data_IF_536089283222
#
_entry.id   IF_536089283222
#
_cell.length_a   1.000
_cell.length_b   1.000
_cell.length_c   1.000
_cell.angle_alpha   90.00
_cell.angle_beta   90.00
_cell.angle_gamma   90.00
#
_symmetry.space_group_name_H-M   'P 1'
#
loop_
_entity.id
_entity.type
_entity.pdbx_description
1 polymer ?
#
# COMPACT_ATOMS: atom_id res chain seq x y z
N UNK A 1 1.52 20.33 -10.58
CA UNK A 1 0.71 19.71 -10.66
C UNK A 1 -1.01 20.24 -10.99
N UNK A 2 -1.61 19.58 -11.96
CA UNK A 2 -2.42 19.15 -11.78
C UNK A 2 -3.53 18.77 -11.55
N UNK A 3 -3.84 19.42 -9.65
CA UNK A 3 -4.85 18.98 -8.74
C UNK A 3 -6.36 18.88 -9.98
N UNK A 4 -6.86 17.58 -10.10
CA UNK A 4 -8.06 17.70 -10.64
C UNK A 4 -8.86 17.37 -9.59
N UNK A 5 -9.71 17.82 -9.36
CA UNK A 5 -10.67 17.87 -7.77
C UNK A 5 -11.58 16.94 -8.87
N UNK A 6 -11.76 16.10 -9.00
CA UNK A 6 -12.73 15.13 -9.68
C UNK A 6 -13.88 14.89 -8.65
N UNK A 7 -14.56 15.32 -9.97
CA UNK A 7 -16.16 15.78 -9.04
C UNK A 7 -16.30 13.92 -9.12
N UNK A 8 -16.38 13.70 -7.69
CA UNK A 8 -16.90 12.21 -7.47
C UNK A 8 -16.55 11.50 -6.16
N UNK A 9 -14.72 11.89 -6.17
CA UNK A 9 -13.79 11.55 -5.14
C UNK A 9 -14.13 11.81 -3.76
N UNK A 10 -14.17 11.53 -2.79
CA UNK A 10 -14.61 11.85 -1.24
C UNK A 10 -13.47 11.34 -0.46
N UNK A 11 -12.52 12.14 0.67
CA UNK A 11 -11.62 11.58 1.55
C UNK A 11 -10.26 11.78 0.92
N UNK A 12 -10.01 11.75 -0.67
CA UNK A 12 -8.80 11.71 -1.12
C UNK A 12 -8.94 12.67 -2.72
N UNK A 13 -7.38 13.15 -3.13
CA UNK A 13 -7.74 14.02 -4.14
C UNK A 13 -6.69 13.11 -5.05
N UNK A 14 -6.87 13.37 -6.62
CA UNK A 14 -6.22 12.74 -7.48
C UNK A 14 -5.67 13.51 -8.45
N UNK A 15 -4.37 12.83 -8.88
CA UNK A 15 -3.61 13.58 -10.28
C UNK A 15 -2.96 12.70 -10.66
N UNK A 16 -2.03 13.37 -11.56
CA UNK A 16 -1.44 11.93 -12.48
C UNK A 16 0.09 12.79 -12.16
N UNK A 17 1.17 11.66 -12.25
CA UNK A 17 2.49 12.09 -12.00
C UNK A 17 2.95 13.02 -12.68
N UNK A 18 3.77 13.94 -12.29
CA UNK A 18 4.52 14.58 -13.11
C UNK A 18 5.31 14.10 -14.25
N UNK A 19 5.92 12.55 -14.37
CA UNK A 19 6.70 12.74 -15.04
C UNK A 19 6.03 11.19 -15.86
N UNK A 20 5.27 10.32 -15.64
CA UNK A 20 4.52 9.38 -16.21
C UNK A 20 2.66 9.87 -15.62
N UNK A 21 2.18 9.75 -17.18
CA UNK A 21 0.35 10.34 -17.08
C UNK A 21 -0.07 8.64 -16.70
N UNK A 22 0.77 7.64 -17.07
CA UNK A 22 -0.15 6.07 -16.34
C UNK A 22 0.04 6.16 -14.86
N UNK A 23 1.01 6.50 -14.55
CA UNK A 23 0.80 6.53 -12.91
C UNK A 23 0.09 7.60 -12.20
N UNK A 24 -0.93 7.07 -11.47
CA UNK A 24 -2.03 8.11 -10.88
C UNK A 24 -1.37 8.21 -9.37
N UNK A 25 -1.65 9.62 -9.00
CA UNK A 25 -1.68 9.75 -7.42
C UNK A 25 -2.80 9.47 -6.66
N UNK A 26 -2.95 9.48 -5.30
CA UNK A 26 -4.18 9.20 -4.73
C UNK A 26 -3.43 9.48 -3.62
N UNK A 27 -3.68 10.58 -2.81
CA UNK A 27 -3.47 11.07 -1.73
C UNK A 27 -4.20 11.09 -0.74
N UNK A 28 -5.02 10.50 0.10
CA UNK A 28 -5.93 10.16 1.14
C UNK A 28 -5.75 11.46 2.18
N UNK A 29 -7.10 12.52 2.77
CA UNK A 29 -6.64 12.95 3.42
C UNK A 29 -6.44 12.93 5.02
N UNK A 30 -6.34 13.74 5.84
CA UNK A 30 -5.58 13.80 7.27
C UNK A 30 -6.97 12.72 7.53
N UNK A 31 -8.54 13.64 7.57
CA UNK A 31 -9.54 13.50 8.05
C UNK A 31 -10.19 11.73 7.88
N UNK A 32 -9.57 11.45 6.44
CA UNK A 32 -9.99 10.12 6.05
C UNK A 32 -8.91 9.48 6.93
N UNK A 33 -7.89 9.68 7.17
CA UNK A 33 -6.98 8.42 7.84
C UNK A 33 -7.40 8.62 9.26
N UNK A 34 -7.74 9.95 9.81
CA UNK A 34 -8.09 9.86 11.40
C UNK A 34 -9.33 8.89 11.16
N UNK A 35 -10.45 8.89 10.60
CA UNK A 35 -12.12 8.29 10.60
C UNK A 35 -11.77 6.71 10.06
N UNK A 36 -10.60 6.53 9.34
CA UNK A 36 -10.22 4.75 9.40
C UNK A 36 -9.78 4.41 10.16
N UNK A 37 -8.89 4.83 10.89
CA UNK A 37 -7.88 4.43 12.33
C UNK A 37 -8.83 4.40 13.60
N UNK A 38 -9.56 5.54 13.85
CA UNK A 38 -10.72 5.56 14.79
C UNK A 38 -11.73 4.30 14.70
N UNK A 39 -11.90 3.45 13.45
CA UNK A 39 -12.83 2.59 12.93
C UNK A 39 -11.85 1.18 13.68
N UNK A 40 -10.87 1.38 13.23
CA UNK A 40 -10.26 0.04 13.62
C UNK A 40 -9.12 -0.02 14.75
N UNK A 41 -8.99 0.74 15.62
CA UNK A 41 -8.08 1.40 17.18
C UNK A 41 -8.28 -0.01 17.71
N UNK A 42 -9.57 -0.83 17.68
CA UNK A 42 -9.51 -2.23 17.98
C UNK A 42 -8.74 -3.34 17.77
N UNK A 43 -8.36 -3.25 16.55
CA UNK A 43 -7.50 -4.49 16.10
C UNK A 43 -5.97 -4.37 15.79
N UNK A 44 -5.19 -5.53 16.21
CA UNK A 44 -3.83 -5.12 16.04
C UNK A 44 -3.42 -5.94 14.75
N UNK A 45 -1.68 -5.75 14.25
CA UNK A 45 -1.71 -6.62 13.02
C UNK A 45 -1.72 -8.40 13.34
N UNK A 46 -1.98 -8.51 14.80
CA UNK A 46 -1.83 -9.75 14.81
C UNK A 46 -3.46 -10.38 14.41
N UNK A 47 -4.48 -9.48 14.84
CA UNK A 47 -5.50 -9.99 14.60
C UNK A 47 -6.22 -9.99 13.17
N UNK A 48 -5.29 -9.17 12.21
CA UNK A 48 -5.70 -9.36 10.65
C UNK A 48 -4.91 -10.79 9.92
N UNK A 49 -3.71 -11.22 10.83
CA UNK A 49 -2.92 -12.11 10.67
C UNK A 49 -3.74 -13.31 10.95
N UNK A 50 -4.73 -13.89 12.12
CA UNK A 50 -4.67 -14.84 12.43
C UNK A 50 -6.67 -14.85 11.64
N UNK A 51 -7.34 -14.15 11.72
CA UNK A 51 -8.54 -13.54 11.50
C UNK A 51 -8.61 -13.35 9.95
N UNK A 52 -8.60 -14.10 8.96
CA UNK A 52 -8.77 -13.33 7.63
C UNK A 52 -9.70 -12.84 7.05
N UNK A 53 -10.68 -12.62 8.10
CA UNK A 53 -11.92 -11.57 7.57
C UNK A 53 -12.05 -10.48 7.93
N UNK A 54 -10.81 -10.23 9.28
CA UNK A 54 -10.94 -8.89 9.50
C UNK A 54 -10.05 -7.86 8.33
N UNK A 55 -9.47 -8.44 7.75
CA UNK A 55 -8.84 -7.91 6.42
C UNK A 55 -9.65 -7.37 5.47
N UNK A 56 -11.00 -7.64 5.55
CA UNK A 56 -12.08 -7.24 4.62
C UNK A 56 -12.89 -6.11 5.68
N UNK A 57 -12.73 -6.41 6.91
CA UNK A 57 -13.45 -5.36 7.84
C UNK A 57 -12.37 -4.20 7.74
N UNK A 58 -11.22 -3.91 7.63
CA UNK A 58 -10.45 -3.17 7.67
C UNK A 58 -10.34 -2.47 6.26
N UNK A 59 -10.50 -3.59 5.34
CA UNK A 59 -10.79 -2.49 3.64
C UNK A 59 -12.16 -1.89 3.47
N UNK A 60 -13.10 -2.46 4.14
CA UNK A 60 -14.54 -1.77 3.99
C UNK A 60 -14.70 -0.69 5.31
N UNK A 61 -13.66 -0.88 5.86
CA UNK A 61 -13.23 0.82 6.80
C UNK A 61 -12.63 1.99 5.92
N UNK A 62 -12.00 1.60 5.39
CA UNK A 62 -11.18 2.70 4.65
C UNK A 62 -12.38 3.28 3.94
N UNK A 63 -12.89 1.89 2.40
CA UNK A 63 -13.85 2.24 1.75
C UNK A 63 -15.01 3.18 2.37
N UNK A 64 -15.45 2.80 3.42
CA UNK A 64 -16.95 3.73 4.62
C UNK A 64 -16.00 5.16 4.63
N UNK A 65 -14.71 5.48 5.09
CA UNK A 65 -14.42 6.56 5.41
C UNK A 65 -14.18 7.38 3.86
N UNK A 66 -14.03 7.21 2.76
CA UNK A 66 -13.93 7.47 1.36
C UNK A 66 -15.27 7.61 0.45
N UNK A 67 -16.68 7.55 1.36
CA UNK A 67 -17.85 7.31 0.83
C UNK A 67 -17.96 6.31 -0.28
N UNK A 68 -17.22 5.04 -0.14
CA UNK A 68 -17.01 4.16 -0.89
C UNK A 68 -16.62 3.93 -2.77
N UNK A 69 -15.56 5.51 -2.45
CA UNK A 69 -15.25 5.88 -3.89
C UNK A 69 -13.96 5.27 -4.18
N UNK A 70 -13.38 5.08 -3.02
CA UNK A 70 -11.78 4.75 -2.94
C UNK A 70 -11.57 3.72 -3.94
N UNK A 71 -12.39 2.71 -3.25
CA UNK A 71 -12.18 1.07 -3.70
C UNK A 71 -12.69 1.07 -5.65
N UNK A 72 -13.52 1.73 -6.13
CA UNK A 72 -13.84 1.77 -7.35
C UNK A 72 -12.55 2.96 -7.93
N UNK A 73 -11.79 3.63 -7.57
CA UNK A 73 -11.22 4.63 -8.59
C UNK A 73 -9.77 3.29 -8.59
N UNK A 74 -9.53 2.87 -7.35
CA UNK A 74 -8.11 1.81 -7.49
C UNK A 74 -8.30 0.74 -8.16
N UNK A 75 -9.62 -0.07 -8.35
CA UNK A 75 -9.92 -0.47 -9.38
C UNK A 75 -9.83 -0.39 -10.84
N UNK A 76 -10.77 1.20 -11.24
CA UNK A 76 -10.76 1.60 -12.21
C UNK A 76 -9.08 1.94 -12.81
N UNK A 77 -8.58 2.60 -11.77
CA UNK A 77 -7.30 2.70 -12.39
C UNK A 77 -6.22 1.41 -12.96
N UNK A 78 -6.04 0.30 -12.02
CA UNK A 78 -5.37 -0.50 -12.23
C UNK A 78 -5.52 -1.18 -13.56
N UNK A 79 -6.79 -1.41 -13.40
CA UNK A 79 -7.78 -2.37 -15.19
C UNK A 79 -7.34 -1.43 -15.95
N UNK A 80 -7.36 -0.28 -16.31
CA UNK A 80 -7.33 0.51 -17.02
C UNK A 80 -6.18 0.61 -17.95
N UNK A 81 -6.01 0.17 -19.46
CA UNK A 81 -4.49 -0.21 -19.90
C UNK A 81 -3.69 1.59 -20.06
N UNK A 82 -4.45 2.79 -20.24
CA UNK A 82 -4.09 3.62 -19.86
C UNK A 82 -3.22 4.19 -18.80
N UNK A 83 -3.71 3.66 -17.68
CA UNK A 83 -3.25 4.15 -16.58
C UNK A 83 -2.33 2.22 -15.93
N UNK A 84 -3.22 2.07 -14.98
CA UNK A 84 -2.58 0.94 -14.68
C UNK A 84 -1.71 0.72 -13.42
N UNK A 85 -1.29 1.79 -12.68
CA UNK A 85 -0.74 2.05 -11.36
C UNK A 85 -1.27 3.19 -10.91
N UNK A 86 -1.22 3.16 -9.39
CA UNK A 86 -1.45 4.19 -8.50
C UNK A 86 -0.29 4.04 -7.20
N UNK A 87 0.19 5.58 -7.41
CA UNK A 87 1.24 5.85 -5.77
C UNK A 87 0.20 6.53 -4.76
N UNK A 88 -0.16 5.76 -3.87
CA UNK A 88 -1.22 5.90 -2.68
C UNK A 88 -0.43 6.67 -1.64
N UNK A 89 -0.69 7.59 -1.42
CA UNK A 89 -0.57 8.66 0.10
C UNK A 89 -1.13 9.00 0.95
N UNK A 90 -0.72 9.38 2.09
CA UNK A 90 -1.59 9.78 3.00
C UNK A 90 -0.64 11.67 3.30
N UNK A 91 -1.62 12.39 2.92
CA UNK A 91 -1.64 14.10 4.11
C UNK A 91 -0.99 13.67 4.85
N UNK A 92 0.15 14.52 5.67
CA UNK A 92 1.03 14.43 6.44
C UNK A 92 0.56 14.18 7.77
N UNK A 93 0.57 12.43 8.20
CA UNK A 93 0.31 11.73 8.79
C UNK A 93 1.19 12.23 10.43
N UNK A 94 0.59 12.54 11.40
CA UNK A 94 1.03 13.18 12.74
C UNK A 94 0.19 12.01 13.90
N UNK A 95 0.83 11.43 15.08
CA UNK A 95 0.36 10.80 16.08
C UNK A 95 -1.13 10.97 16.80
N UNK A 96 -1.54 12.28 15.91
CA UNK A 96 -3.38 12.51 16.72
C UNK A 96 -3.83 11.79 15.68
N UNK A 97 -3.31 11.42 14.17
CA UNK A 97 -4.60 10.94 13.38
C UNK A 97 -4.45 9.19 13.23
N UNK A 98 -3.10 8.90 14.07
CA UNK A 98 -3.18 7.23 13.99
C UNK A 98 -3.78 6.75 15.51
N UNK A 99 -4.79 7.63 16.24
CA UNK A 99 -5.46 7.08 17.35
C UNK A 99 -4.61 6.14 17.64
N UNK A 100 -3.57 6.07 18.34
CA UNK A 100 -2.59 5.67 19.07
C UNK A 100 -2.45 3.82 18.40
N UNK A 101 -2.33 3.87 17.32
CA UNK A 101 -1.66 2.91 16.44
C UNK A 101 -0.26 2.63 16.65
N UNK A 102 0.48 2.13 16.32
CA UNK A 102 1.87 2.59 16.14
C UNK A 102 2.32 2.50 14.72
N UNK A 103 3.34 3.42 14.15
CA UNK A 103 3.41 3.78 12.74
C UNK A 103 3.72 2.77 11.59
N UNK A 104 4.49 1.75 12.05
CA UNK A 104 4.25 0.73 11.43
C UNK A 104 3.26 -0.19 11.13
N UNK A 105 2.53 -0.42 12.37
CA UNK A 105 1.27 -1.34 12.13
C UNK A 105 0.19 -0.51 11.33
N UNK A 106 -0.01 1.18 11.57
CA UNK A 106 -0.78 1.69 10.71
C UNK A 106 -0.29 1.40 9.18
N UNK A 107 0.54 1.39 9.13
CA UNK A 107 1.27 1.01 7.61
C UNK A 107 0.45 0.34 6.86
N UNK A 108 0.68 -1.46 7.67
CA UNK A 108 0.06 -2.54 7.69
C UNK A 108 -1.17 -2.57 7.42
N UNK A 109 -2.17 -1.75 8.13
CA UNK A 109 -3.02 -2.16 8.26
C UNK A 109 -3.78 -1.26 6.97
N UNK A 110 -3.19 -0.44 6.42
CA UNK A 110 -3.41 0.51 5.33
C UNK A 110 -3.16 -0.21 4.21
N UNK A 111 -2.25 -1.02 3.65
CA UNK A 111 -2.03 -1.77 3.00
C UNK A 111 -2.50 -3.06 2.97
N UNK A 112 -2.88 -3.54 4.07
CA UNK A 112 -4.77 -4.58 4.04
C UNK A 112 -5.72 -3.98 3.48
N UNK A 113 -6.03 -2.82 4.08
CA UNK A 113 -7.13 -2.22 3.22
C UNK A 113 -7.18 -2.22 1.76
N UNK A 114 -6.00 -1.82 1.49
CA UNK A 114 -5.32 -0.90 0.02
C UNK A 114 -5.84 -2.56 -0.76
N UNK A 115 -5.35 -3.47 -0.46
CA UNK A 115 -5.21 -4.89 -0.96
C UNK A 115 -6.17 -5.41 -1.17
N UNK A 116 -7.19 -5.63 -0.35
CA UNK A 116 -8.34 -6.27 0.11
C UNK A 116 -9.47 -5.45 -0.08
N UNK A 117 -10.00 -3.88 -1.14
CA UNK A 117 -10.04 -4.05 -1.87
C UNK A 117 -9.91 -3.87 -2.80
N UNK A 118 -8.90 -4.37 -3.56
CA UNK A 118 -9.03 -4.44 -5.14
C UNK A 118 -8.74 -5.90 -5.74
N UNK A 119 -8.63 -6.87 -4.38
CA UNK A 119 -8.33 -8.32 -4.45
C UNK A 119 -8.03 -9.32 -3.49
N UNK A 120 -7.49 -10.12 -3.64
CA UNK A 120 -6.93 -11.07 -2.47
C UNK A 120 -5.37 -11.48 -2.37
N UNK A 121 -4.85 -11.20 -1.45
CA UNK A 121 -3.26 -10.87 -0.90
C UNK A 121 -3.00 -12.95 -1.77
N UNK A 122 -2.05 -13.19 -2.48
CA UNK A 122 -1.76 -14.65 -2.22
C UNK A 122 -0.79 -14.95 -0.75
N UNK A 123 -0.62 -16.01 0.06
CA UNK A 123 0.37 -16.26 1.06
C UNK A 123 2.03 -15.56 0.30
N UNK A 124 2.53 -14.90 1.43
CA UNK A 124 4.06 -15.34 0.80
C UNK A 124 4.47 -16.26 1.44
N UNK A 125 5.46 -17.27 1.11
CA UNK A 125 6.20 -17.93 1.69
C UNK A 125 7.42 -17.51 2.61
N UNK A 126 7.86 -16.49 2.55
CA UNK A 126 9.23 -15.71 3.23
C UNK A 126 8.97 -15.72 4.90
N UNK A 127 7.47 -14.96 4.77
CA UNK A 127 6.85 -14.69 6.00
C UNK A 127 5.75 -15.74 6.56
N UNK A 128 5.23 -16.53 5.53
CA UNK A 128 4.26 -17.31 6.19
C UNK A 128 3.38 -16.72 6.79
N UNK A 129 2.81 -15.59 5.86
CA UNK A 129 2.07 -14.62 5.85
C UNK A 129 1.31 -13.91 4.54
N UNK A 130 -0.04 -13.44 4.65
CA UNK A 130 -0.32 -12.29 3.35
C UNK A 130 0.23 -11.62 3.02
N UNK A 131 1.27 -11.20 3.72
CA UNK A 131 2.60 -9.78 3.15
C UNK A 131 3.86 -10.21 3.79
N UNK A 132 5.01 -9.64 3.48
CA UNK A 132 5.76 -9.68 4.29
C UNK A 132 6.66 -8.29 4.32
N UNK A 133 7.33 -8.33 5.36
CA UNK A 133 8.21 -7.00 5.55
C UNK A 133 9.64 -7.78 5.27
N UNK A 134 10.55 -6.70 4.96
CA UNK A 134 12.03 -6.76 4.64
C UNK A 134 12.28 -5.38 5.35
N UNK A 135 13.85 -5.72 6.03
CA UNK A 135 14.31 -4.02 6.64
C UNK A 135 16.00 -4.70 5.98
N UNK A 136 16.33 -3.61 5.55
CA UNK A 136 17.54 -3.58 4.65
C UNK A 136 18.54 -2.98 5.17
N UNK A 137 19.77 -2.78 5.96
CA UNK A 137 20.48 -2.24 6.30
C UNK A 137 21.25 -2.87 5.77
N UNK A 138 22.80 -1.80 5.92
CA UNK A 138 24.41 -1.57 5.40
C UNK A 138 25.24 -2.45 6.60
N UNK A 139 24.29 -3.76 6.65
CA UNK A 139 25.15 -4.64 7.62
C UNK A 139 25.69 -5.96 6.57
N UNK A 140 27.10 -5.43 6.50
CA UNK A 140 27.25 -6.88 5.12
C UNK A 140 27.25 -8.15 6.04
N UNK A 141 26.65 -9.34 6.62
CA UNK A 141 26.82 -10.61 6.95
C UNK A 141 26.17 -11.08 5.96
N UNK A 142 25.19 -11.24 4.89
CA UNK A 142 24.91 -11.44 3.69
C UNK A 142 25.25 -12.42 2.98
N UNK A 143 26.27 -13.31 2.57
CA UNK A 143 27.04 -13.75 1.23
C UNK A 143 26.11 -14.26 -0.12
N UNK A 144 24.51 -13.49 -0.27
CA UNK A 144 23.97 -13.17 -1.04
C UNK A 144 24.70 -12.16 -2.09
N UNK A 145 24.97 -12.73 -3.43
CA UNK A 145 24.87 -11.90 -4.82
C UNK A 145 24.01 -11.06 -4.58
N UNK A 146 22.89 -11.46 -4.61
CA UNK A 146 21.27 -10.53 -4.80
C UNK A 146 21.13 -9.49 -3.66
N UNK A 147 22.32 -9.41 -2.78
CA UNK A 147 21.51 -8.49 -1.61
C UNK A 147 22.61 -7.17 -1.77
N UNK A 148 23.42 -6.84 -2.55
CA UNK A 148 24.25 -6.14 -2.47
C UNK A 148 23.68 -4.80 -3.31
N UNK A 149 24.52 -3.54 -2.19
CA UNK A 149 23.31 -2.89 -2.51
C UNK A 149 23.86 -1.47 -3.71
N UNK A 150 24.84 -1.89 -4.40
CA UNK A 150 25.36 -1.48 -6.03
C UNK A 150 24.55 -2.26 -7.22
N UNK A 151 23.93 -2.99 -6.67
CA UNK A 151 23.17 -3.93 -7.83
C UNK A 151 21.83 -3.50 -8.14
N UNK A 152 21.60 -3.48 -9.10
CA UNK A 152 20.13 -3.29 -9.57
C UNK A 152 19.34 -4.54 -9.93
N UNK A 153 18.20 -4.52 -9.03
CA UNK A 153 17.20 -5.74 -9.22
C UNK A 153 16.72 -4.98 -10.90
N UNK A 154 16.59 -6.49 -11.82
CA UNK A 154 16.07 -6.16 -12.84
C UNK A 154 14.26 -5.48 -13.13
N UNK A 155 14.07 -5.38 -14.03
CA UNK A 155 12.71 -5.50 -13.68
C UNK A 155 12.28 -6.69 -14.56
N UNK A 156 10.99 -7.18 -13.87
CA UNK A 156 10.61 -8.62 -13.80
C UNK A 156 8.90 -8.09 -13.57
N UNK A 157 8.59 -10.12 -13.84
CA UNK A 157 7.13 -9.62 -13.03
C UNK A 157 6.78 -11.25 -12.14
N UNK A 158 5.83 -10.87 -11.07
CA UNK A 158 5.79 -11.79 -9.78
C UNK A 158 4.91 -12.95 -10.45
N UNK A 159 5.21 -13.72 -9.75
CA UNK A 159 4.39 -15.32 -9.66
C UNK A 159 4.62 -16.25 -11.05
N UNK A 160 5.74 -16.23 -11.95
CA UNK A 160 6.13 -16.60 -13.42
C UNK A 160 6.25 -18.18 -12.93
N UNK A 161 6.25 -18.44 -11.36
CA UNK A 161 6.62 -19.99 -11.78
C UNK A 161 5.20 -20.64 -11.06
N UNK A 162 4.54 -20.01 -10.51
CA UNK A 162 3.03 -20.60 -10.01
C UNK A 162 2.15 -20.70 -12.01
N UNK A 163 1.35 -21.45 -11.38
CA UNK A 163 -0.46 -21.56 -12.78
C UNK A 163 -1.14 -20.89 -12.47
N UNK A 164 -1.06 -19.95 -11.56
CA UNK A 164 -2.24 -18.84 -10.77
C UNK A 164 -1.69 -17.57 -11.16
N UNK A 165 -2.33 -16.29 -11.92
CA UNK A 165 -1.94 -15.05 -12.20
C UNK A 165 -1.82 -14.12 -10.83
N UNK A 166 -0.80 -13.83 -10.70
CA UNK A 166 -0.37 -12.39 -10.03
C UNK A 166 -0.95 -11.00 -10.70
N UNK A 167 -1.98 -10.47 -10.64
CA UNK A 167 -2.79 -9.44 -11.24
C UNK A 167 -2.50 -8.12 -10.62
N UNK A 168 -1.91 -7.47 -9.41
CA UNK A 168 -1.29 -6.85 -8.99
C UNK A 168 0.02 -7.07 -7.93
N UNK A 169 0.92 -5.92 -7.91
CA UNK A 169 1.90 -5.96 -6.53
C UNK A 169 1.83 -4.79 -5.90
N UNK A 170 1.63 -4.92 -4.65
CA UNK A 170 2.14 -3.75 -3.94
C UNK A 170 3.13 -3.71 -3.32
N UNK A 171 3.75 -2.33 -3.29
CA UNK A 171 5.04 -2.36 -2.37
C UNK A 171 4.93 -1.02 -1.40
N UNK A 172 5.43 -1.17 -0.17
CA UNK A 172 5.41 0.00 0.56
C UNK A 172 6.87 0.22 0.97
N UNK A 173 6.88 1.68 1.15
CA UNK A 173 7.97 2.10 1.99
C UNK A 173 7.45 2.72 3.57
N UNK A 174 7.96 1.98 4.18
CA UNK A 174 7.63 2.06 5.86
C UNK A 174 8.72 2.79 6.67
N UNK A 175 10.00 3.01 5.94
CA UNK A 175 10.77 3.42 6.74
C UNK A 175 11.93 3.70 5.88
N UNK A 176 13.02 4.84 5.90
CA UNK A 176 13.87 5.56 5.34
C UNK A 176 14.40 5.96 6.50
N UNK A 177 16.02 5.64 6.08
CA UNK A 177 17.39 6.29 7.04
C UNK A 177 18.71 6.60 6.63
N UNK A 178 19.44 7.05 6.12
CA UNK A 178 20.63 7.59 5.61
C UNK A 178 20.67 6.65 4.38
N UNK A 179 19.48 6.78 3.35
CA UNK A 179 19.49 6.27 1.96
C UNK A 179 20.15 7.16 0.73
N UNK A 180 21.02 6.66 -0.03
CA UNK A 180 21.32 7.42 -1.68
C UNK A 180 21.11 6.38 -2.92
N UNK A 181 20.29 6.63 -3.18
CA UNK A 181 19.14 6.12 -4.27
C UNK A 181 18.45 4.88 -3.76
N UNK A 182 17.65 4.01 -5.12
CA UNK A 182 16.86 2.29 -4.44
C UNK A 182 15.74 2.76 -4.94
N UNK A 183 15.10 3.73 -5.87
CA UNK A 183 13.95 4.07 -6.36
C UNK A 183 13.33 3.12 -6.87
N UNK A 184 11.97 2.44 -6.19
CA UNK A 184 10.09 2.44 -7.07
C UNK A 184 9.69 3.67 -6.71
#
# INVERSE_FOLDING_TARGET
>A
MKKTLNKGNFGFVTSSHPTNERLQIATLSKATVKNFTEKISNFDVQSVEYKPFLRFFVANSLNQATNNTLGNYLLNTIKNRSTGAVLLECESIDDSSLNGIDFIDFNILLSTAVSHLIGVPNLDSMSGKYYARFSVKNEDNSDSYLRQAHRRMELHNDGTYVKELTDWVIMQKMLEVNVEGGDS
#
